data_IF_120460480144
#
_entry.id   IF_120460480144
#
_cell.length_a   1.000
_cell.length_b   1.000
_cell.length_c   1.000
_cell.angle_alpha   90.00
_cell.angle_beta   90.00
_cell.angle_gamma   90.00
#
_symmetry.space_group_name_H-M   'P 1'
#
loop_
_entity.id
_entity.type
_entity.pdbx_description
1 polymer ?
#
# COMPACT_ATOMS: atom_id res chain seq x y z
N UNK A 1 1.08 3.73 -14.21
CA UNK A 1 2.16 2.76 -12.80
C UNK A 1 3.34 3.48 -12.98
N UNK A 2 4.29 2.84 -14.35
CA UNK A 2 5.86 3.16 -13.83
C UNK A 2 6.28 3.88 -13.63
N UNK A 3 5.66 5.51 -14.22
CA UNK A 3 6.03 6.97 -13.69
C UNK A 3 5.73 7.07 -12.41
N UNK A 4 4.99 7.11 -12.03
CA UNK A 4 4.39 7.49 -10.13
C UNK A 4 5.16 6.49 -9.60
N UNK A 5 5.37 5.35 -9.76
CA UNK A 5 6.23 4.11 -8.61
C UNK A 5 7.29 4.81 -8.93
N UNK A 6 7.95 4.95 -10.24
CA UNK A 6 9.32 4.90 -10.69
C UNK A 6 10.02 6.01 -10.03
N UNK A 7 8.96 6.97 -9.57
CA UNK A 7 9.78 8.71 -8.93
C UNK A 7 9.66 7.95 -7.38
N UNK A 8 9.11 7.23 -6.87
CA UNK A 8 9.39 7.21 -5.17
C UNK A 8 10.77 6.49 -5.48
N UNK A 9 11.55 5.83 -6.54
CA UNK A 9 13.11 5.56 -6.06
C UNK A 9 14.22 6.98 -6.48
N UNK A 10 13.16 7.52 -6.53
CA UNK A 10 14.39 9.27 -6.75
C UNK A 10 13.83 10.19 -5.61
N UNK A 11 13.08 9.08 -4.54
CA UNK A 11 12.65 10.11 -3.30
C UNK A 11 11.86 11.77 -3.88
N UNK A 12 10.76 10.96 -4.80
CA UNK A 12 9.95 11.82 -5.56
C UNK A 12 8.58 11.39 -5.29
N UNK A 13 7.47 11.63 -4.70
CA UNK A 13 6.27 11.79 -4.64
C UNK A 13 5.36 12.47 -5.29
N UNK A 14 4.59 12.19 -6.39
CA UNK A 14 3.57 12.88 -7.06
C UNK A 14 2.42 12.67 -6.07
N UNK A 15 1.78 14.16 -5.39
CA UNK A 15 0.91 14.62 -5.34
C UNK A 15 -0.43 15.36 -5.64
N UNK A 16 -1.88 15.36 -5.41
CA UNK A 16 -2.85 15.66 -6.31
C UNK A 16 -2.75 17.44 -5.23
N UNK A 17 -3.28 18.28 -5.67
CA UNK A 17 -3.33 19.51 -5.09
C UNK A 17 -4.94 19.84 -4.73
N UNK A 18 -6.03 19.23 -5.59
CA UNK A 18 -7.33 19.66 -5.34
C UNK A 18 -7.94 19.01 -4.08
N UNK A 19 -9.42 19.23 -3.57
CA UNK A 19 -10.12 18.64 -2.72
C UNK A 19 -11.06 18.15 -2.85
N UNK A 20 -11.96 16.99 -2.35
CA UNK A 20 -13.05 16.29 -2.57
C UNK A 20 -14.12 16.95 -2.80
N UNK A 21 -14.94 16.48 -3.46
CA UNK A 21 -16.65 17.60 -3.23
C UNK A 21 -16.97 17.24 -1.95
N UNK A 22 -17.43 18.52 -1.47
CA UNK A 22 -17.98 18.15 -0.50
C UNK A 22 -19.28 17.89 0.16
N UNK A 23 -20.26 16.99 -1.18
CA UNK A 23 -21.19 16.51 -1.07
C UNK A 23 -20.85 15.14 -0.46
N UNK A 24 -19.81 14.30 0.10
CA UNK A 24 -19.05 12.95 -0.02
C UNK A 24 -17.86 13.19 0.71
N UNK A 25 -18.23 13.92 2.01
CA UNK A 25 -16.54 14.45 2.37
C UNK A 25 -15.91 12.99 2.94
N UNK A 26 -15.95 12.06 3.72
CA UNK A 26 -16.14 11.24 4.58
C UNK A 26 -15.52 10.08 3.54
N UNK A 27 -15.18 10.39 2.45
CA UNK A 27 -14.78 8.78 1.27
C UNK A 27 -14.72 9.51 -0.12
N UNK A 28 -13.42 9.41 -0.23
CA UNK A 28 -13.45 9.45 -2.38
C UNK A 28 -12.42 8.24 -2.72
N UNK A 29 -12.83 8.03 -3.98
CA UNK A 29 -12.19 7.04 -4.69
C UNK A 29 -10.66 7.87 -5.37
N UNK A 30 -10.90 9.01 -5.46
CA UNK A 30 -10.16 10.14 -5.93
C UNK A 30 -9.04 9.80 -5.15
N UNK A 31 -7.32 10.30 -5.15
CA UNK A 31 -6.37 10.78 -4.03
C UNK A 31 -6.36 12.54 -3.65
N UNK A 32 -7.72 13.27 -3.10
CA UNK A 32 -7.36 14.48 -3.14
C UNK A 32 -5.90 14.42 -2.17
N UNK A 33 -5.88 15.81 -1.94
CA UNK A 33 -5.02 16.84 -0.67
C UNK A 33 -4.86 16.23 0.43
N UNK A 34 -5.88 16.15 0.88
CA UNK A 34 -6.36 15.22 2.39
C UNK A 34 -5.57 13.90 2.26
N UNK A 35 -5.43 13.28 1.09
CA UNK A 35 -4.83 11.88 1.29
C UNK A 35 -3.69 12.03 0.86
N UNK A 36 -3.44 12.71 0.16
CA UNK A 36 -2.15 13.21 0.58
C UNK A 36 -0.85 13.40 1.56
N UNK A 37 -1.74 14.35 2.01
CA UNK A 37 -1.20 15.06 3.37
C UNK A 37 -1.34 14.49 4.57
N UNK A 38 -2.45 14.21 4.60
CA UNK A 38 -2.82 13.52 5.92
C UNK A 38 -2.68 11.92 6.29
N UNK A 39 -2.90 11.16 4.77
CA UNK A 39 -2.31 10.06 5.16
C UNK A 39 -1.41 9.64 4.53
N UNK A 40 -0.35 10.44 3.39
CA UNK A 40 0.92 9.49 3.11
C UNK A 40 2.13 10.47 4.26
N UNK A 41 1.39 11.99 4.71
CA UNK A 41 2.71 12.64 5.19
C UNK A 41 3.22 12.18 6.61
N UNK A 42 2.51 11.46 6.80
CA UNK A 42 2.65 10.71 8.56
C UNK A 42 3.66 9.61 7.63
N UNK A 43 3.85 8.84 7.04
CA UNK A 43 4.64 7.89 6.56
C UNK A 43 5.64 8.17 5.87
N UNK A 44 6.06 9.70 5.22
CA UNK A 44 6.95 10.37 4.22
C UNK A 44 7.36 11.22 5.30
N UNK A 45 6.88 11.10 6.48
CA UNK A 45 7.95 11.41 7.31
C UNK A 45 8.92 10.66 8.10
N UNK A 46 8.46 9.63 8.00
CA UNK A 46 9.30 8.69 8.83
C UNK A 46 10.24 7.32 7.97
N UNK A 47 11.71 7.91 8.21
CA UNK A 47 12.59 7.05 7.42
C UNK A 47 12.59 5.84 7.12
N UNK A 48 11.72 4.90 8.03
CA UNK A 48 11.18 3.76 7.94
C UNK A 48 11.08 3.16 6.72
N UNK A 49 9.55 4.24 6.49
CA UNK A 49 8.51 4.35 5.66
C UNK A 49 9.32 4.86 4.38
N UNK A 50 9.99 5.50 4.45
CA UNK A 50 10.16 6.54 3.11
C UNK A 50 11.35 5.40 2.52
N UNK A 51 12.29 4.42 3.38
CA UNK A 51 12.67 3.35 2.50
C UNK A 51 12.24 2.26 1.86
N UNK A 52 11.18 2.19 2.58
CA UNK A 52 9.61 1.25 1.73
C UNK A 52 9.43 2.02 0.64
N UNK A 53 9.02 3.09 0.40
CA UNK A 53 8.34 3.83 -0.85
C UNK A 53 9.68 4.02 -1.35
N UNK A 54 10.88 3.89 -1.22
CA UNK A 54 12.47 4.04 -2.23
C UNK A 54 12.52 2.59 -2.84
N UNK A 55 12.54 1.54 -2.09
CA UNK A 55 12.26 -0.22 -2.54
C UNK A 55 11.22 -0.66 -3.46
N UNK A 56 9.99 0.31 -2.93
CA UNK A 56 8.87 0.05 -4.23
C UNK A 56 9.22 0.70 -5.15
N UNK A 57 9.71 1.68 -5.56
CA UNK A 57 10.01 2.60 -6.38
C UNK A 57 11.40 1.77 -7.44
N UNK A 58 12.19 1.15 -6.62
CA UNK A 58 13.23 0.56 -6.97
C UNK A 58 12.83 -1.16 -7.94
N UNK A 59 12.13 -1.41 -6.80
CA UNK A 59 11.19 -2.75 -7.50
C UNK A 59 10.23 -2.00 -9.06
N UNK A 60 9.60 -1.63 -8.88
CA UNK A 60 9.12 -0.96 -10.48
C UNK A 60 9.79 -0.12 -11.31
N UNK A 61 10.95 0.22 -10.93
CA UNK A 61 12.08 0.53 -12.35
C UNK A 61 12.71 -1.43 -13.15
N UNK A 62 13.03 -1.75 -11.97
CA UNK A 62 13.72 -3.32 -12.25
C UNK A 62 12.86 -4.13 -12.90
N UNK A 63 11.22 -4.02 -12.44
CA UNK A 63 10.48 -5.04 -13.35
C UNK A 63 10.04 -4.68 -14.79
N UNK A 64 9.92 -5.46 -15.41
CA UNK A 64 9.97 -5.29 -17.16
C UNK A 64 8.19 -5.32 -17.63
N UNK A 65 7.65 -6.31 -16.76
CA UNK A 65 6.31 -6.63 -17.77
C UNK A 65 5.47 -6.08 -16.80
N UNK A 66 4.27 -5.64 -17.78
CA UNK A 66 2.90 -5.42 -16.59
C UNK A 66 2.22 -6.13 -15.77
N UNK A 67 1.87 -6.75 -15.71
CA UNK A 67 1.99 -8.15 -14.75
C UNK A 67 2.65 -8.07 -13.81
N UNK A 68 4.31 -7.94 -13.32
CA UNK A 68 5.08 -7.98 -12.53
C UNK A 68 4.60 -6.67 -12.02
N UNK A 69 4.68 -5.26 -12.99
CA UNK A 69 4.32 -3.90 -12.39
C UNK A 69 3.06 -4.31 -11.60
N UNK A 70 2.06 -4.68 -11.94
CA UNK A 70 1.26 -4.72 -11.13
C UNK A 70 0.69 -5.40 -9.90
N UNK A 71 1.78 -6.62 -9.83
CA UNK A 71 1.75 -7.04 -8.32
C UNK A 71 2.55 -6.38 -7.51
N UNK A 72 3.97 -5.57 -8.53
CA UNK A 72 4.22 -4.21 -6.83
C UNK A 72 3.54 -3.55 -6.75
N UNK A 73 2.70 -2.90 -7.60
CA UNK A 73 1.62 -2.15 -7.22
C UNK A 73 0.10 -2.69 -6.42
N UNK A 74 -0.05 -3.60 -6.47
CA UNK A 74 -1.05 -4.89 -5.76
C UNK A 74 -0.16 -4.56 -3.70
N UNK A 75 0.63 -4.79 -3.83
CA UNK A 75 1.79 -5.03 -2.93
C UNK A 75 1.61 -3.79 -1.96
N UNK A 76 1.60 -2.64 -2.80
CA UNK A 76 1.94 -0.91 -2.22
C UNK A 76 0.52 -1.22 -1.62
N UNK A 77 -0.77 -1.51 -2.40
CA UNK A 77 -1.78 -1.35 -2.30
C UNK A 77 -2.51 -1.69 -0.82
N UNK A 78 -2.01 -3.03 -1.23
CA UNK A 78 -2.72 -3.64 0.44
C UNK A 78 -0.90 -3.36 1.79
N UNK A 79 -0.37 -2.53 1.99
CA UNK A 79 0.27 -1.94 2.63
C UNK A 79 0.29 -0.44 2.93
N UNK A 80 0.95 0.05 2.08
CA UNK A 80 1.57 1.46 2.07
C UNK A 80 -0.07 2.40 2.31
N UNK A 81 -1.00 2.01 1.55
CA UNK A 81 -2.15 2.67 1.12
C UNK A 81 -3.22 2.06 2.25
N UNK A 82 -3.22 0.88 2.31
CA UNK A 82 -4.45 0.08 3.06
C UNK A 82 -3.68 -1.47 4.13
N UNK A 83 -2.77 -0.84 4.78
CA UNK A 83 -2.16 -1.66 5.53
C UNK A 83 -2.46 -1.54 6.80
N UNK A 84 -2.16 -2.43 7.81
CA UNK A 84 -3.04 -2.37 9.45
C UNK A 84 -1.85 -3.40 10.31
N UNK A 85 -1.54 -3.25 11.24
CA UNK A 85 -0.42 -3.56 12.28
C UNK A 85 -0.69 -4.16 13.15
N UNK A 86 -0.44 -5.13 14.13
CA UNK A 86 -1.05 -5.28 15.45
C UNK A 86 -0.18 -4.21 16.31
N UNK A 87 -0.83 -3.88 17.48
CA UNK A 87 0.17 -3.20 18.20
C UNK A 87 -0.53 -3.56 19.96
N UNK A 88 0.69 -3.65 20.68
CA UNK A 88 0.23 -3.90 22.49
C UNK A 88 -1.38 -3.92 22.65
N UNK A 89 -1.45 -2.48 21.79
CA UNK A 89 -3.65 -1.65 22.75
C UNK A 89 -4.30 -2.21 21.18
N UNK A 90 -3.95 -2.62 20.57
CA UNK A 90 -4.86 -3.74 19.42
C UNK A 90 -4.51 -3.42 17.60
N UNK A 91 -5.24 -3.37 16.67
CA UNK A 91 -5.14 -3.31 15.84
C UNK A 91 -5.36 -1.70 15.05
N UNK A 92 -3.85 -1.39 14.73
CA UNK A 92 -3.68 0.08 13.96
C UNK A 92 -4.10 -0.20 12.53
N UNK A 93 -4.03 0.93 11.62
CA UNK A 93 -3.96 1.52 10.62
C UNK A 93 -2.95 2.28 10.42
N UNK A 94 -2.18 1.93 9.42
CA UNK A 94 -0.82 2.82 8.45
C UNK A 94 -0.63 3.16 7.20
N UNK A 95 -2.15 2.63 6.95
CA UNK A 95 -1.94 2.64 5.23
C UNK A 95 -3.00 4.17 5.07
N UNK A 96 -2.34 4.84 3.87
CA UNK A 96 -2.74 5.99 3.91
C UNK A 96 -4.26 6.40 3.38
N UNK A 97 -4.70 5.03 2.92
CA UNK A 97 -6.03 5.45 2.00
C UNK A 97 -7.13 5.39 3.59
N UNK A 98 -6.74 4.44 4.61
CA UNK A 98 -7.47 4.32 5.73
C UNK A 98 -7.37 5.71 6.57
N UNK A 99 -5.94 5.88 6.42
CA UNK A 99 -5.76 7.53 7.60
C UNK A 99 -7.00 8.91 7.33
N UNK A 100 -6.69 9.03 6.06
CA UNK A 100 -7.16 9.78 5.00
C UNK A 100 -8.49 9.74 5.06
N UNK A 101 -9.20 8.54 5.27
CA UNK A 101 -11.22 8.87 4.83
C UNK A 101 -11.61 8.31 6.65
N UNK A 102 -12.30 9.00 6.99
CA UNK A 102 -12.74 9.26 7.95
C UNK A 102 -13.83 8.11 8.34
N UNK A 103 -14.43 7.55 7.19
CA UNK A 103 -15.43 6.68 7.53
C UNK A 103 -14.47 5.17 7.55
N UNK A 104 -13.38 4.95 6.83
CA UNK A 104 -13.00 3.91 6.70
C UNK A 104 -12.06 3.22 7.73
N UNK A 105 -11.76 4.74 8.68
CA UNK A 105 -10.23 4.78 10.01
C UNK A 105 -11.36 4.69 10.85
N UNK A 106 -12.82 4.30 11.28
CA UNK A 106 -14.07 4.09 12.14
C UNK A 106 -14.20 2.14 11.37
N UNK A 107 -14.38 2.45 10.52
CA UNK A 107 -14.63 0.49 10.23
C UNK A 107 -14.02 -0.33 10.01
N UNK A 108 -12.36 -0.22 9.57
CA UNK A 108 -11.68 -0.82 9.12
C UNK A 108 -11.18 -2.42 9.99
N UNK A 109 -11.35 -2.13 11.45
CA UNK A 109 -11.43 -3.26 12.30
C UNK A 109 -12.66 -4.17 12.18
N UNK A 110 -13.44 -4.18 11.06
CA UNK A 110 -14.82 -4.66 10.93
C UNK A 110 -14.67 -5.63 9.74
N UNK A 111 -13.34 -5.14 8.77
CA UNK A 111 -12.90 -5.73 7.57
C UNK A 111 -12.70 -7.43 7.80
N UNK A 112 -11.99 -7.94 6.70
CA UNK A 112 -11.37 -9.50 6.96
C UNK A 112 -10.53 -9.30 6.44
N UNK A 113 -9.67 -9.53 8.34
CA UNK A 113 -8.33 -8.89 8.22
C UNK A 113 -7.33 -10.19 7.89
N UNK A 114 -6.51 -10.23 7.06
CA UNK A 114 -5.84 -11.65 6.70
C UNK A 114 -4.28 -11.27 7.37
N UNK A 115 -3.45 -12.62 7.66
CA UNK A 115 -2.08 -12.03 7.91
C UNK A 115 -1.23 -12.03 7.07
N UNK A 116 -0.48 -10.56 7.17
CA UNK A 116 0.54 -10.55 6.25
C UNK A 116 0.79 -11.04 4.72
N UNK A 117 0.83 -11.55 3.52
CA UNK A 117 1.22 -12.21 3.10
C UNK A 117 1.43 -11.33 1.48
N UNK A 118 2.67 -11.59 0.84
CA UNK A 118 2.88 -10.73 -0.50
C UNK A 118 2.42 -11.47 -1.22
N UNK A 119 2.45 -12.73 -1.44
CA UNK A 119 1.35 -13.64 -2.59
C UNK A 119 0.26 -13.49 -2.72
N UNK A 120 -0.53 -13.48 -1.69
CA UNK A 120 -2.04 -13.03 -1.48
C UNK A 120 -2.32 -11.88 -1.85
N UNK A 121 -1.31 -10.75 -1.23
CA UNK A 121 -1.75 -9.42 -1.72
C UNK A 121 -1.37 -9.07 -3.56
N UNK A 122 -0.27 -9.49 -3.91
CA UNK A 122 0.03 -9.58 -5.33
C UNK A 122 -0.57 -10.11 -5.69
N UNK A 123 -1.98 -11.20 -5.93
CA UNK A 123 -3.06 -11.99 -6.67
C UNK A 123 -4.33 -11.29 -5.78
N UNK A 124 -4.41 -10.71 -4.93
CA UNK A 124 -5.96 -10.33 -4.34
C UNK A 124 -5.93 -9.22 -5.51
N UNK A 125 -7.74 -9.16 -5.90
CA UNK A 125 -8.08 -8.17 -6.35
C UNK A 125 -8.52 -7.14 -5.56
N UNK A 126 -8.65 -5.88 -5.77
CA UNK A 126 -9.42 -4.93 -5.19
C UNK A 126 -10.59 -3.90 -5.72
N UNK A 127 -11.31 -3.51 -5.28
CA UNK A 127 -12.23 -2.52 -5.73
C UNK A 127 -12.33 -0.85 -5.00
N UNK A 128 -11.81 -0.16 -6.12
CA UNK A 128 -11.07 1.17 -5.85
C UNK A 128 -12.66 2.29 -5.19
N UNK A 129 -13.74 1.57 -5.59
CA UNK A 129 -15.20 2.63 -5.11
C UNK A 129 -15.93 2.40 -4.23
N UNK A 130 -15.35 1.59 -3.18
CA UNK A 130 -15.98 1.30 -2.00
C UNK A 130 -14.78 0.63 -1.10
N UNK A 131 -15.07 0.62 0.27
CA UNK A 131 -14.31 0.42 1.44
C UNK A 131 -13.21 -0.96 1.45
N UNK A 132 -12.25 -1.07 1.51
CA UNK A 132 -11.45 -2.36 1.46
C UNK A 132 -12.33 -3.69 2.71
N UNK A 133 -12.89 -4.33 1.63
CA UNK A 133 -13.64 -5.86 2.38
C UNK A 133 -12.12 -6.58 2.69
N UNK A 134 -10.97 -6.44 1.96
CA UNK A 134 -10.32 -7.43 2.67
C UNK A 134 -8.75 -6.27 3.12
N UNK A 135 -8.58 -6.36 4.39
CA UNK A 135 -6.89 -5.49 4.72
C UNK A 135 -5.84 -6.81 5.43
N UNK A 136 -4.42 -6.58 5.25
CA UNK A 136 -3.43 -7.71 5.15
C UNK A 136 -2.62 -6.52 6.76
N UNK A 137 -2.95 -7.47 7.79
CA UNK A 137 -2.11 -7.29 9.50
C UNK A 137 -0.57 -7.68 9.24
N UNK A 138 -0.07 -6.71 9.90
CA UNK A 138 1.08 -7.19 10.23
C UNK A 138 1.24 -7.55 11.60
N UNK A 139 2.20 -8.20 11.89
CA UNK A 139 2.78 -8.68 13.79
C UNK A 139 3.73 -7.25 14.19
N UNK A 140 3.75 -6.51 13.39
CA UNK A 140 4.61 -5.79 13.70
C UNK A 140 5.25 -4.70 12.33
N UNK A 141 5.59 -3.66 12.56
CA UNK A 141 6.51 -2.73 11.60
C UNK A 141 7.33 -3.65 11.07
N UNK A 142 8.67 -3.89 11.96
CA UNK A 142 9.92 -4.65 11.41
C UNK A 142 9.14 -6.26 10.40
N UNK A 143 8.36 -6.73 10.84
CA UNK A 143 7.82 -7.70 9.60
C UNK A 143 6.96 -6.99 8.16
N UNK A 144 6.45 -5.89 8.63
CA UNK A 144 6.22 -5.00 7.04
C UNK A 144 7.41 -4.97 6.47
N UNK A 145 9.01 -4.38 6.99
CA UNK A 145 10.03 -4.30 6.58
C UNK A 145 10.89 -5.68 5.84
N UNK A 146 10.84 -6.81 6.39
CA UNK A 146 11.36 -7.59 6.06
C UNK A 146 10.59 -8.46 5.61
N UNK A 147 9.25 -8.33 5.40
CA UNK A 147 8.43 -9.14 4.96
C UNK A 147 8.39 -8.22 3.20
N UNK A 148 7.69 -6.95 3.03
CA UNK A 148 7.70 -6.10 1.80
C UNK A 148 8.22 -5.71 1.62
N UNK A 149 10.00 -5.13 2.76
CA UNK A 149 10.87 -4.45 1.80
C UNK A 149 12.08 -5.26 1.43
N UNK A 150 12.17 -6.78 2.16
CA UNK A 150 12.70 -7.65 1.56
C UNK A 150 12.09 -8.19 0.01
N UNK A 151 10.86 -8.32 -0.06
CA UNK A 151 10.70 -8.46 -1.27
C UNK A 151 10.68 -7.59 -2.10
N UNK A 152 10.20 -6.29 -2.36
CA UNK A 152 10.58 -5.10 -3.12
C UNK A 152 12.26 -5.28 -3.69
N UNK A 153 13.09 -5.09 -2.79
CA UNK A 153 14.42 -5.34 -2.50
C UNK A 153 15.21 -6.29 -3.82
N UNK A 154 14.75 -7.28 -4.00
CA UNK A 154 14.39 -8.28 -4.82
C UNK A 154 13.75 -8.91 -5.67
N UNK A 155 12.38 -8.33 -5.55
CA UNK A 155 11.99 -8.81 -6.47
C UNK A 155 12.26 -8.51 -7.96
N UNK A 156 12.13 -9.78 -9.19
CA UNK A 156 12.43 -9.26 -10.47
C UNK A 156 11.18 -10.28 -11.26
N UNK A 157 10.90 -10.28 -12.45
CA UNK A 157 9.68 -10.76 -13.06
C UNK A 157 9.48 -12.42 -13.05
N UNK A 158 10.38 -13.27 -13.13
CA UNK A 158 10.78 -14.42 -12.66
C UNK A 158 10.66 -14.60 -11.13
N UNK A 159 10.65 -14.06 -10.38
CA UNK A 159 10.88 -14.42 -9.34
C UNK A 159 9.25 -13.75 -8.71
N UNK A 160 8.39 -13.14 -9.45
CA UNK A 160 7.29 -12.93 -9.11
C UNK A 160 6.07 -13.42 -9.88
N UNK A 161 6.85 -14.66 -10.85
CA UNK A 161 5.95 -15.26 -11.74
C UNK A 161 6.18 -16.56 -10.64
N UNK A 162 7.19 -16.93 -10.22
CA UNK A 162 6.94 -18.39 -9.79
C UNK A 162 6.12 -18.04 -8.24
N UNK A 163 6.07 -16.83 -7.67
CA UNK A 163 5.05 -16.88 -6.74
C UNK A 163 3.72 -16.90 -6.92
N UNK A 164 3.20 -16.25 -8.07
CA UNK A 164 2.08 -16.84 -8.62
C UNK A 164 1.40 -17.81 -8.93
N UNK A 165 2.56 -18.89 -9.24
CA UNK A 165 2.38 -20.07 -9.42
C UNK A 165 1.74 -21.38 -8.28
N UNK A 166 2.62 -20.34 -7.35
CA UNK A 166 2.55 -20.82 -5.73
C UNK A 166 1.17 -20.64 -5.09
N UNK A 167 0.09 -19.82 -5.76
CA UNK A 167 -0.90 -19.28 -5.75
C UNK A 167 -2.24 -20.01 -6.17
N UNK A 168 -1.81 -20.90 -7.48
CA UNK A 168 -2.64 -21.12 -8.28
C UNK A 168 -2.56 -22.79 -8.02
#
# INVERSE_FOLDING_TARGET
LREFYGALADHGFWATQYVRHHSVPLYTPEPDVLHEVVGHGNTLADPRFTRLYEAAGQAARRVETAEALEFVSRVFWFTLEFGVVHEPDGLKAFGAGILSSPGEIEEFRGMTIKPLDVVAMGTTDYDITHYQDVLFAADSFAHVEDAVGGFWDTCTDDSIAALRRTAA
#
